data_IF_998711891843
#
_entry.id   IF_998711891843
#
_cell.length_a   1.000
_cell.length_b   1.000
_cell.length_c   1.000
_cell.angle_alpha   90.00
_cell.angle_beta   90.00
_cell.angle_gamma   90.00
#
_symmetry.space_group_name_H-M   'P 1'
#
loop_
_entity.id
_entity.type
_entity.pdbx_description
1 polymer ?
#
# COMPACT_ATOMS: atom_id res chain seq x y z
N UNK A 1 -0.08 3.88 -3.95
CA UNK A 1 -0.82 3.03 -2.93
C UNK A 1 -1.62 2.60 -4.04
N UNK A 2 -2.99 1.13 -3.69
CA UNK A 2 -3.86 0.44 -4.26
C UNK A 2 -3.54 -0.71 -4.14
N UNK A 3 -4.70 -1.47 -4.35
CA UNK A 3 -5.17 -3.00 -3.83
C UNK A 3 -3.82 -4.39 -4.13
N UNK A 4 -3.60 -5.21 -3.24
CA UNK A 4 -2.75 -5.88 -3.59
C UNK A 4 -2.86 -6.85 -4.92
N UNK A 5 -1.79 -7.11 -5.85
CA UNK A 5 -1.26 -7.37 -6.85
C UNK A 5 -1.39 -6.37 -7.90
N UNK A 6 -1.72 -4.91 -7.35
CA UNK A 6 -1.54 -4.00 -8.74
C UNK A 6 -0.36 -3.57 -9.23
N UNK A 7 0.90 -3.64 -8.83
CA UNK A 7 1.89 -3.48 -9.19
C UNK A 7 2.76 -2.22 -8.54
N UNK A 8 2.12 -2.01 -6.99
CA UNK A 8 2.88 -0.60 -6.53
C UNK A 8 4.89 -0.72 -6.45
N UNK A 9 5.13 -1.73 -6.07
CA UNK A 9 6.67 -2.35 -5.48
C UNK A 9 6.97 -1.92 -6.87
N UNK A 10 6.57 -3.12 -8.06
CA UNK A 10 7.63 -2.74 -9.25
C UNK A 10 7.41 -1.34 -9.82
N UNK A 11 6.23 -0.55 -9.75
CA UNK A 11 6.32 0.67 -10.16
C UNK A 11 6.97 2.03 -9.58
N UNK A 12 7.13 1.74 -8.86
CA UNK A 12 7.82 2.44 -7.18
C UNK A 12 9.76 2.04 -7.37
N UNK A 13 9.54 0.76 -7.53
CA UNK A 13 11.47 0.65 -8.23
C UNK A 13 12.11 0.99 -9.38
N UNK A 14 10.59 1.41 -10.33
CA UNK A 14 10.64 1.59 -11.93
C UNK A 14 11.14 3.28 -11.59
N UNK A 15 10.18 3.92 -10.95
CA UNK A 15 10.36 5.74 -10.70
C UNK A 15 11.63 5.88 -10.19
N UNK A 16 12.02 4.98 -8.55
CA UNK A 16 12.96 5.54 -7.86
C UNK A 16 14.43 5.16 -8.82
N UNK A 17 14.27 3.99 -10.05
CA UNK A 17 15.26 4.30 -10.92
C UNK A 17 15.46 5.52 -11.81
N UNK A 18 14.50 5.72 -12.00
CA UNK A 18 14.31 6.97 -13.44
C UNK A 18 14.50 8.58 -12.62
N UNK A 19 14.35 8.46 -11.35
CA UNK A 19 14.35 9.87 -11.00
C UNK A 19 15.52 9.99 -9.91
N UNK A 20 16.47 8.59 -10.03
CA UNK A 20 17.35 8.57 -9.18
C UNK A 20 17.23 8.85 -7.43
N UNK A 21 16.23 8.53 -6.68
CA UNK A 21 15.69 8.75 -5.46
C UNK A 21 15.67 7.07 -4.85
N UNK A 22 16.03 7.57 -3.32
CA UNK A 22 15.47 6.08 -2.67
C UNK A 22 14.39 5.44 -2.44
N UNK A 23 14.24 4.32 -2.81
CA UNK A 23 12.87 3.79 -2.57
C UNK A 23 12.82 2.49 -1.47
N UNK A 24 11.44 3.25 -1.05
CA UNK A 24 11.53 2.69 0.51
C UNK A 24 10.22 1.31 0.23
N UNK A 25 10.34 0.21 0.40
CA UNK A 25 9.32 -0.86 0.58
C UNK A 25 8.92 -1.31 1.42
N UNK A 26 7.81 -1.65 1.24
CA UNK A 26 6.84 -2.30 3.03
C UNK A 26 7.78 -3.73 3.08
N UNK A 27 8.04 -4.02 4.73
CA UNK A 27 8.66 -4.83 5.15
C UNK A 27 7.63 -6.15 5.16
N UNK A 28 6.41 -6.39 4.36
CA UNK A 28 5.50 -7.66 4.36
C UNK A 28 5.78 -8.37 5.34
N UNK A 29 6.78 -9.33 4.39
CA UNK A 29 8.09 -10.65 4.77
C UNK A 29 8.07 -10.67 6.72
N UNK A 30 8.42 -9.97 6.76
CA UNK A 30 9.00 -9.84 8.12
C UNK A 30 7.54 -9.44 9.33
N UNK A 31 6.58 -9.56 8.94
CA UNK A 31 5.37 -9.95 9.72
C UNK A 31 5.02 -11.69 9.98
N UNK A 32 5.14 -11.85 11.39
CA UNK A 32 4.92 -13.31 11.83
C UNK A 32 3.25 -13.52 11.24
N UNK A 33 2.32 -12.97 11.60
CA UNK A 33 0.96 -13.61 11.18
C UNK A 33 0.41 -13.29 10.13
N UNK A 34 1.20 -12.72 9.47
CA UNK A 34 0.53 -12.59 7.73
C UNK A 34 0.04 -13.80 7.20
N UNK A 35 1.62 -14.69 7.23
CA UNK A 35 0.40 -16.23 6.52
C UNK A 35 -0.88 -16.92 7.37
N UNK A 36 -0.50 -16.67 8.83
CA UNK A 36 -1.21 -16.95 9.63
C UNK A 36 -2.57 -16.25 9.43
N UNK A 37 -2.76 -15.20 8.80
CA UNK A 37 -4.34 -14.21 8.91
C UNK A 37 -5.11 -14.97 7.64
N UNK A 38 -4.44 -15.19 7.02
CA UNK A 38 -4.66 -15.92 6.00
C UNK A 38 -5.57 -17.22 6.17
N UNK A 39 -4.85 -18.08 6.87
CA UNK A 39 -5.70 -18.95 7.32
C UNK A 39 -6.82 -19.01 8.07
N UNK A 40 -6.32 -18.16 9.31
CA UNK A 40 -7.22 -17.72 10.70
C UNK A 40 -7.50 -16.37 10.74
N UNK A 41 -8.21 -15.63 9.74
CA UNK A 41 -8.22 -14.14 10.20
C UNK A 41 -8.96 -13.51 11.16
N UNK A 42 -10.30 -14.05 11.47
CA UNK A 42 -10.65 -14.13 12.36
C UNK A 42 -9.58 -13.86 14.14
N UNK A 43 -8.34 -14.76 13.96
CA UNK A 43 -7.42 -14.88 15.16
C UNK A 43 -6.39 -13.95 14.97
N UNK A 44 -6.23 -13.64 13.56
CA UNK A 44 -5.13 -12.93 13.48
C UNK A 44 -4.98 -11.52 12.93
N UNK A 45 -6.26 -11.03 12.58
CA UNK A 45 -6.39 -9.93 11.95
C UNK A 45 -5.96 -8.39 13.19
N UNK A 46 -5.96 -8.56 13.86
CA UNK A 46 -5.11 -7.44 15.00
C UNK A 46 -3.78 -7.76 15.24
N UNK A 47 -3.01 -8.88 15.52
CA UNK A 47 -2.06 -8.37 16.07
C UNK A 47 -0.83 -8.56 14.35
N UNK A 48 -1.48 -8.96 13.28
CA UNK A 48 -1.39 -8.36 11.78
C UNK A 48 -1.64 -7.06 11.38
N UNK A 49 -2.16 -6.20 11.81
CA UNK A 49 -2.44 -5.00 12.00
C UNK A 49 -1.63 -4.05 12.68
N UNK A 50 -2.08 -4.37 13.90
CA UNK A 50 -0.80 -3.68 15.02
C UNK A 50 0.81 -3.79 14.53
N UNK A 51 0.82 -4.94 14.28
CA UNK A 51 3.05 -5.16 13.54
C UNK A 51 3.03 -3.88 12.17
N UNK A 52 1.78 -4.51 11.35
CA UNK A 52 2.09 -3.64 10.10
C UNK A 52 1.95 -1.69 10.42
N UNK A 53 1.37 -1.63 11.67
CA UNK A 53 1.21 0.24 11.94
C UNK A 53 2.74 0.25 12.55
N UNK A 54 3.21 -0.38 13.32
CA UNK A 54 4.30 -0.36 14.08
C UNK A 54 5.77 -0.69 13.21
N UNK A 55 5.20 -1.11 11.95
CA UNK A 55 6.98 -1.15 11.41
C UNK A 55 6.68 -0.15 9.95
N UNK A 56 5.51 0.37 9.67
CA UNK A 56 5.39 1.19 8.85
C UNK A 56 5.24 2.87 9.49
N UNK A 57 5.37 2.45 10.77
CA UNK A 57 5.69 4.01 11.42
C UNK A 57 7.06 3.95 11.97
N UNK A 58 8.06 2.82 12.10
CA UNK A 58 9.53 2.47 11.96
C UNK A 58 10.04 2.69 11.22
N UNK A 59 9.67 2.09 9.92
CA UNK A 59 9.80 2.54 8.44
C UNK A 59 9.64 4.38 8.08
N UNK A 60 8.94 4.46 7.96
CA UNK A 60 8.84 6.62 8.08
C UNK A 60 9.67 7.09 9.23
N UNK A 61 9.52 6.81 9.93
CA UNK A 61 10.72 7.66 10.85
C UNK A 61 12.01 7.62 10.75
N UNK A 62 12.39 6.31 10.92
CA UNK A 62 13.76 5.88 10.62
C UNK A 62 14.19 6.62 9.27
N UNK A 63 13.39 6.41 8.65
CA UNK A 63 14.26 7.43 7.04
C UNK A 63 13.77 8.88 7.42
N UNK A 64 12.95 9.72 8.10
CA UNK A 64 13.28 10.86 7.76
C UNK A 64 14.12 11.39 9.21
N UNK A 65 14.22 10.38 10.34
CA UNK A 65 15.01 11.16 11.45
C UNK A 65 16.77 11.22 10.87
N UNK A 66 17.04 10.08 9.74
CA UNK A 66 18.41 10.17 9.40
C UNK A 66 18.65 11.60 8.74
N UNK A 67 19.94 11.84 9.11
CA UNK A 67 20.39 13.06 8.59
C UNK A 67 21.02 12.87 7.22
N UNK A 68 21.53 11.53 6.75
CA UNK A 68 21.76 11.23 5.47
C UNK A 68 21.26 10.68 4.23
N UNK A 69 19.80 10.90 4.73
CA UNK A 69 18.84 10.10 3.78
C UNK A 69 18.63 11.78 2.76
N UNK A 70 18.13 11.35 1.35
CA UNK A 70 17.53 12.16 0.67
C UNK A 70 16.15 12.46 1.29
N UNK A 71 15.52 13.89 1.00
CA UNK A 71 14.63 14.41 1.06
C UNK A 71 13.28 14.52 0.05
N UNK A 72 14.23 13.13 -0.94
CA UNK A 72 12.92 12.52 -2.02
C UNK A 72 13.41 11.33 -2.04
N UNK A 73 11.96 11.06 -1.72
CA UNK A 73 11.54 9.30 -1.71
C UNK A 73 10.40 8.65 -2.13
N UNK A 74 10.55 7.98 -3.21
CA UNK A 74 9.16 6.82 -3.54
C UNK A 74 9.18 5.49 -2.74
N UNK A 75 7.94 5.89 -2.02
CA UNK A 75 7.22 4.12 -1.55
C UNK A 75 6.02 3.56 -1.91
N UNK A 76 6.33 2.68 -1.75
CA UNK A 76 5.14 1.26 -2.06
C UNK A 76 4.18 1.53 -1.34
N UNK A 77 4.23 1.63 0.17
CA UNK A 77 3.23 2.06 0.74
C UNK A 77 3.05 3.48 1.24
N UNK A 78 2.14 4.00 2.11
CA UNK A 78 1.61 4.61 3.27
C UNK A 78 1.75 4.19 4.52
N UNK A 79 1.98 5.21 5.46
CA UNK A 79 0.93 5.28 6.82
C UNK A 79 -0.10 5.09 7.08
N UNK A 80 -1.43 5.90 6.20
CA UNK A 80 -2.46 5.88 5.95
C UNK A 80 -2.97 4.64 5.52
N UNK A 81 -2.38 3.67 4.81
CA UNK A 81 -2.75 2.47 4.41
C UNK A 81 -3.04 1.47 5.96
N UNK A 82 -2.69 1.83 6.74
CA UNK A 82 -2.78 1.29 7.68
C UNK A 82 -4.65 1.24 8.17
N UNK A 83 -4.76 2.18 8.43
CA UNK A 83 -6.22 2.46 8.67
C UNK A 83 -6.93 1.96 7.85
N UNK A 84 -6.76 1.77 6.21
CA UNK A 84 -7.84 0.96 5.31
C UNK A 84 -7.49 -0.75 5.67
N UNK A 85 -6.86 -0.63 5.69
CA UNK A 85 -6.70 -2.20 6.14
C UNK A 85 -7.02 -2.75 7.30
N UNK A 86 -7.17 -2.11 8.28
CA UNK A 86 -7.32 -2.09 9.58
C UNK A 86 -9.13 -1.75 9.59
N UNK A 87 -9.51 -1.17 9.34
CA UNK A 87 -11.08 -0.42 9.07
C UNK A 87 -12.28 -2.19 8.37
N UNK A 88 -10.94 -2.93 7.09
CA UNK A 88 -11.60 -4.10 6.62
C UNK A 88 -11.56 -4.98 7.31
N UNK A 89 -10.43 -5.49 8.55
CA UNK A 89 -9.92 -6.64 9.15
C UNK A 89 -10.43 -6.51 10.65
N UNK A 90 -10.72 -5.40 11.20
CA UNK A 90 -10.92 -5.80 12.48
C UNK A 90 -12.19 -5.68 13.19
N UNK A 91 -12.89 -6.04 13.51
CA UNK A 91 -13.95 -5.93 14.42
C UNK A 91 -14.30 -4.25 15.02
N UNK A 92 -15.14 -3.59 14.71
CA UNK A 92 -15.63 -1.90 15.30
C UNK A 92 -14.58 -1.80 16.53
N UNK A 93 -14.63 -2.29 17.48
CA UNK A 93 -14.39 -2.05 19.05
C UNK A 93 -12.49 -2.68 18.83
N UNK A 94 -11.87 -3.15 18.04
CA UNK A 94 -10.25 -3.02 18.02
C UNK A 94 -9.93 -2.10 17.41
N UNK A 95 -11.11 -1.74 15.71
CA UNK A 95 -10.53 -0.43 15.07
C UNK A 95 -10.50 0.42 15.62
N UNK A 96 -11.47 0.61 16.58
CA UNK A 96 -11.40 2.08 17.85
C UNK A 96 -9.89 2.26 18.47
N UNK A 97 -9.69 1.14 18.94
CA UNK A 97 -8.10 0.95 19.50
C UNK A 97 -7.30 1.43 18.41
N UNK A 98 -7.10 0.64 17.40
CA UNK A 98 -6.25 0.83 16.52
C UNK A 98 -6.37 2.52 15.83
N UNK A 99 -7.26 2.88 15.97
CA UNK A 99 -7.09 4.25 15.26
C UNK A 99 -6.51 5.54 16.50
N UNK A 100 -6.74 5.39 18.12
CA UNK A 100 -6.31 6.11 18.71
C UNK A 100 -4.35 5.89 18.55
N UNK A 101 -4.14 4.56 18.38
CA UNK A 101 -3.17 4.65 18.31
C UNK A 101 -2.24 5.05 17.01
N UNK A 102 -2.80 4.78 15.88
CA UNK A 102 -2.84 5.51 14.52
C UNK A 102 -2.33 6.48 14.60
N UNK A 103 -3.68 7.58 15.37
CA UNK A 103 -3.53 9.13 15.46
C UNK A 103 -2.29 9.47 16.17
N UNK A 104 -2.01 9.11 16.95
CA UNK A 104 -1.16 9.27 18.25
C UNK A 104 0.09 8.94 17.69
N UNK A 105 0.40 8.13 16.71
CA UNK A 105 2.06 7.76 15.72
C UNK A 105 2.04 8.91 14.40
N UNK A 106 0.54 9.29 14.39
CA UNK A 106 0.91 9.98 12.71
C UNK A 106 1.31 11.47 12.62
N UNK A 107 0.81 11.95 13.88
CA UNK A 107 1.55 13.40 14.25
C UNK A 107 2.97 13.43 14.24
N UNK A 108 3.79 12.42 14.56
CA UNK A 108 5.14 12.20 14.48
C UNK A 108 5.69 12.16 13.08
N UNK A 109 5.14 12.12 12.13
CA UNK A 109 5.50 11.94 10.67
C UNK A 109 5.20 12.90 9.78
N UNK A 110 6.00 12.87 8.92
CA UNK A 110 5.52 13.90 7.31
C UNK A 110 4.72 13.41 6.69
N UNK A 111 3.33 13.76 5.93
CA UNK A 111 2.63 13.60 5.48
C UNK A 111 2.96 12.84 4.09
N UNK A 112 3.27 12.26 2.59
CA UNK A 112 3.49 12.41 2.25
C UNK A 112 3.04 13.49 0.88
N UNK A 113 4.08 14.56 0.26
CA UNK A 113 3.76 15.26 -0.94
C UNK A 113 2.12 14.83 -1.75
N UNK A 114 2.60 13.87 -2.45
CA UNK A 114 1.43 13.21 -3.73
C UNK A 114 1.38 11.67 -3.18
N UNK A 115 0.25 11.19 -3.90
CA UNK A 115 -0.02 9.55 -3.86
C UNK A 115 -0.64 9.49 -4.98
N UNK A 116 -0.01 8.39 -5.52
CA UNK A 116 -0.67 7.77 -6.55
C UNK A 116 -1.06 6.36 -6.40
N UNK A 117 -2.23 6.45 -6.44
CA UNK A 117 -3.20 5.37 -6.63
C UNK A 117 -3.55 4.71 -7.94
N UNK A 118 -3.35 3.50 -8.07
CA UNK A 118 -3.38 1.99 -8.64
C UNK A 118 -4.94 1.43 -8.79
N UNK A 119 -5.21 1.55 -9.96
CA UNK A 119 -7.05 0.26 -10.04
C UNK A 119 -6.34 -0.52 -11.28
N UNK A 120 -6.63 -1.21 -10.97
CA UNK A 120 -6.98 -2.77 -11.64
C UNK A 120 -8.12 -3.39 -11.52
N UNK A 121 -8.74 -4.49 -12.37
CA UNK A 121 -10.01 -5.07 -12.47
C UNK A 121 -9.78 -6.25 -11.32
N UNK A 122 -10.76 -6.67 -10.53
CA UNK A 122 -10.43 -7.72 -9.89
C UNK A 122 -9.45 -9.13 -10.28
N UNK A 123 -9.77 -9.50 -11.83
CA UNK A 123 -9.56 -10.83 -12.19
C UNK A 123 -7.98 -10.68 -12.57
N UNK A 124 -7.37 -9.69 -12.96
CA UNK A 124 -6.13 -9.10 -13.40
C UNK A 124 -5.71 -9.24 -11.66
N UNK A 125 -5.93 -8.56 -10.99
CA UNK A 125 -5.37 -8.63 -9.99
C UNK A 125 -4.87 -10.21 -9.51
N UNK A 126 -5.89 -10.68 -9.67
CA UNK A 126 -6.13 -12.34 -8.98
C UNK A 126 -4.93 -12.74 -9.80
N UNK A 127 -4.97 -12.38 -11.47
CA UNK A 127 -3.86 -13.33 -12.01
C UNK A 127 -2.57 -12.67 -11.79
N UNK A 128 -2.04 -11.54 -11.11
CA UNK A 128 -0.80 -11.11 -11.18
C UNK A 128 -0.21 -11.42 -9.81
N UNK A 129 -1.68 -11.60 -8.45
CA UNK A 129 -0.98 -12.38 -7.28
C UNK A 129 -0.80 -14.05 -7.57
N UNK A 130 -1.63 -14.30 -8.34
CA UNK A 130 -0.96 -15.95 -8.82
C UNK A 130 0.62 -15.98 -9.84
N UNK A 131 0.92 -15.01 -10.52
CA UNK A 131 2.07 -15.11 -11.01
C UNK A 131 3.41 -14.86 -10.40
N UNK A 132 2.70 -13.84 -9.05
CA UNK A 132 3.58 -13.45 -7.88
C UNK A 132 4.41 -14.69 -7.62
N UNK A 133 3.50 -15.57 -6.97
CA UNK A 133 3.71 -16.79 -6.46
C UNK A 133 3.86 -17.15 -5.25
N UNK A 134 3.43 -16.09 -4.18
CA UNK A 134 3.93 -16.45 -2.53
C UNK A 134 2.44 -17.36 -2.43
N UNK A 135 3.21 -18.46 -1.41
CA UNK A 135 2.01 -19.45 -1.20
C UNK A 135 0.95 -18.96 -0.46
N UNK A 136 0.78 -18.37 0.74
CA UNK A 136 -0.28 -17.78 1.24
C UNK A 136 -0.99 -17.11 0.82
N UNK A 137 -0.75 -16.07 -0.66
CA UNK A 137 -1.92 -15.56 -1.32
C UNK A 137 -2.36 -16.19 -2.32
N UNK A 138 -2.59 -17.62 -2.46
CA UNK A 138 -2.98 -18.11 -3.85
C UNK A 138 -4.07 -18.54 -3.43
N UNK A 139 -4.86 -18.71 -3.03
CA UNK A 139 -6.24 -18.96 -1.97
C UNK A 139 -7.21 -17.61 -2.01
N UNK A 140 -6.32 -16.29 -2.08
CA UNK A 140 -7.26 -15.41 -1.45
C UNK A 140 -8.17 -15.15 -2.38
N UNK A 141 -9.45 -14.86 -1.66
CA UNK A 141 -10.47 -14.27 -2.13
C UNK A 141 -10.77 -13.11 -2.72
N UNK A 142 -11.46 -13.51 -3.99
CA UNK A 142 -11.87 -12.17 -4.58
C UNK A 142 -12.80 -11.07 -3.85
N UNK A 143 -13.32 -11.80 -3.38
CA UNK A 143 -14.78 -10.95 -2.18
C UNK A 143 -13.19 -10.02 -1.02
N UNK A 144 -12.42 -10.67 -0.77
CA UNK A 144 -11.59 -10.30 0.00
C UNK A 144 -10.55 -8.62 -0.77
N UNK A 145 -10.46 -8.73 -1.95
CA UNK A 145 -9.62 -8.11 -2.75
C UNK A 145 -10.99 -6.77 -3.09
N UNK A 146 -11.80 -7.61 -3.32
CA UNK A 146 -13.30 -6.46 -3.36
C UNK A 146 -13.68 -5.20 -2.14
N UNK A 147 -13.32 -6.09 -1.17
CA UNK A 147 -13.61 -5.07 0.46
C UNK A 147 -12.76 -4.40 0.41
N UNK A 148 -11.12 -4.59 0.36
CA UNK A 148 -10.06 -3.82 -0.31
C UNK A 148 -10.43 -2.52 -1.13
N UNK A 149 -10.55 -2.87 -2.36
CA UNK A 149 -11.09 -1.77 -3.12
C UNK A 149 -11.99 -0.97 -2.82
N UNK A 150 -12.79 -1.46 -2.62
CA UNK A 150 -13.90 -0.38 -1.54
C UNK A 150 -13.63 0.27 -0.11
N UNK A 151 -12.64 -0.02 0.48
CA UNK A 151 -12.13 0.29 1.20
C UNK A 151 -11.07 1.72 1.26
N UNK A 152 -10.55 1.67 -0.03
CA UNK A 152 -9.58 2.56 -0.27
C UNK A 152 -10.42 3.27 -1.20
N UNK A 153 -11.39 2.98 -1.93
CA UNK A 153 -12.60 4.54 -2.76
C UNK A 153 -12.94 5.06 -1.31
N UNK A 154 -13.40 4.65 -0.98
CA UNK A 154 -14.10 5.10 0.81
C UNK A 154 -13.15 5.91 1.43
N UNK A 155 -11.85 5.55 1.43
CA UNK A 155 -11.08 6.30 2.55
C UNK A 155 -10.45 7.62 1.42
N UNK A 156 -10.22 7.58 -0.01
CA UNK A 156 -10.04 8.28 -0.88
C UNK A 156 -10.75 9.46 -0.53
N UNK A 157 -12.23 8.79 -1.14
CA UNK A 157 -13.30 9.84 -1.16
C UNK A 157 -13.74 11.13 0.05
N UNK A 158 -13.71 10.41 1.40
CA UNK A 158 -13.83 10.83 2.62
C UNK A 158 -13.05 11.56 3.63
N UNK A 159 -11.48 10.58 3.68
CA UNK A 159 -10.40 10.64 4.85
C UNK A 159 -9.54 11.21 4.38
N UNK A 160 -8.92 11.09 2.56
CA UNK A 160 -8.15 11.78 2.41
C UNK A 160 -7.56 13.15 2.56
N UNK A 161 -6.55 13.60 3.09
CA UNK A 161 -5.87 14.86 2.91
C UNK A 161 -4.84 15.38 1.71
N UNK A 162 -4.67 14.09 1.19
CA UNK A 162 -3.14 14.25 0.32
C UNK A 162 -3.68 14.38 -0.62
N UNK A 163 -3.31 15.57 -1.81
CA UNK A 163 -3.47 15.24 -3.13
C UNK A 163 -2.91 14.14 -3.75
N UNK A 164 -4.30 13.55 -4.33
CA UNK A 164 -4.17 11.88 -5.33
C UNK A 164 -4.14 12.21 -6.32
N UNK A 165 -3.29 11.39 -6.93
CA UNK A 165 -3.64 10.98 -8.65
C UNK A 165 -4.09 9.01 -8.74
N UNK A 166 -5.45 9.30 -9.47
CA UNK A 166 -5.89 7.66 -9.58
C UNK A 166 -5.11 7.27 -11.13
N UNK A 167 -4.64 6.27 -11.56
CA UNK A 167 -4.69 5.73 -12.13
C UNK A 167 -4.90 4.32 -13.14
N UNK A 168 -5.70 4.19 -13.75
CA UNK A 168 -6.24 2.82 -14.00
C UNK A 168 -5.50 1.97 -14.99
N UNK A 169 -4.88 1.21 -14.49
CA UNK A 169 -3.93 0.03 -15.27
C UNK A 169 -4.41 -1.11 -16.18
N UNK A 170 -5.91 -1.46 -16.43
CA UNK A 170 -6.90 -1.60 -17.00
C UNK A 170 -5.91 -2.41 -18.74
N UNK A 171 -5.49 -1.12 -19.25
CA UNK A 171 -5.01 -1.48 -20.40
C UNK A 171 -3.72 -0.90 -20.40
N UNK A 172 -2.91 -0.80 -19.14
CA UNK A 172 -1.70 -0.29 -19.02
C UNK A 172 -0.44 -1.19 -18.63
N UNK A 173 0.42 -2.23 -19.29
CA UNK A 173 0.89 -3.14 -18.81
C UNK A 173 2.69 -2.67 -18.93
N UNK A 174 2.81 -1.57 -18.27
CA UNK A 174 3.98 -1.07 -18.15
C UNK A 174 5.31 -1.42 -17.00
N UNK A 175 4.81 -3.13 -17.02
CA UNK A 175 6.32 -3.70 -16.47
C UNK A 175 6.78 -4.09 -18.16
N UNK A 176 6.24 -4.72 -18.86
CA UNK A 176 6.37 -5.07 -20.63
C UNK A 176 6.30 -4.04 -21.28
N UNK A 177 5.90 -3.07 -21.23
CA UNK A 177 5.39 -2.11 -22.39
C UNK A 177 5.99 -0.83 -21.79
N UNK A 178 7.32 -0.41 -22.74
CA UNK A 178 7.92 1.01 -21.55
C UNK A 178 7.06 2.04 -22.53
N UNK A 179 6.02 1.85 -23.75
CA UNK A 179 4.79 2.72 -23.91
C UNK A 179 4.49 3.39 -22.74
N UNK A 180 3.76 2.30 -22.09
CA UNK A 180 2.36 2.38 -20.98
C UNK A 180 3.37 3.18 -19.74
N UNK A 181 4.77 2.90 -19.48
CA UNK A 181 5.39 3.51 -18.44
C UNK A 181 5.24 4.70 -18.89
N UNK A 182 5.48 5.19 -20.14
CA UNK A 182 5.62 6.49 -20.20
C UNK A 182 4.58 7.09 -19.92
N UNK A 183 3.62 6.86 -20.20
CA UNK A 183 2.15 7.55 -20.43
C UNK A 183 1.49 7.49 -18.78
N UNK A 184 2.56 6.38 -17.75
CA UNK A 184 2.19 6.81 -16.49
C UNK A 184 3.12 7.59 -16.06
N UNK A 185 4.39 8.27 -16.27
CA UNK A 185 5.46 9.02 -15.78
C UNK A 185 4.59 10.56 -16.58
N UNK A 186 4.06 9.74 -17.21
CA UNK A 186 3.43 11.65 -17.87
C UNK A 186 2.11 12.37 -17.10
N UNK A 187 1.54 11.50 -16.38
CA UNK A 187 0.60 11.82 -15.84
C UNK A 187 0.97 11.51 -14.18
N UNK A 188 1.86 11.20 -13.96
CA UNK A 188 2.80 11.74 -12.41
C UNK A 188 3.22 12.94 -12.37
N UNK A 189 3.77 13.41 -13.54
CA UNK A 189 4.77 14.47 -13.61
C UNK A 189 3.54 15.66 -13.95
N UNK A 190 2.73 15.59 -14.46
CA UNK A 190 1.36 16.40 -14.93
C UNK A 190 0.85 16.54 -13.49
N UNK A 191 0.47 15.54 -12.48
CA UNK A 191 -0.10 15.73 -11.38
C UNK A 191 1.07 16.61 -10.29
#
# INVERSE_FOLDING_TARGET
>A
EGNIGVGKTSLAQKIGQDFKVPVLLENFSKNPYLEKFYDQPDRYASPLEFYFLEDRFKQFNDFYTNPNTSKKVVSDHSFFKSLVFAKINLSVKDYEGFKKKYERLSVQLDLPQKVIFLQQSLDQLKVNIQIRGRAYEQNMDLDYLKKIDNGYRDFLENEMTVPYCSIDLTALDFIKNEKAYQLILQRIKAF
#
